data_IF_912869734321
#
_entry.id   IF_912869734321
#
_cell.length_a   1.000
_cell.length_b   1.000
_cell.length_c   1.000
_cell.angle_alpha   90.00
_cell.angle_beta   90.00
_cell.angle_gamma   90.00
#
_symmetry.space_group_name_H-M   'P 1'
#
loop_
_entity.id
_entity.type
_entity.pdbx_description
1 polymer ?
#
# COMPACT_ATOMS: atom_id res chain seq x y z
N UNK A 1 20.78 5.43 20.41
CA UNK A 1 20.93 4.33 21.36
C UNK A 1 21.94 3.19 20.85
N UNK A 2 22.21 2.69 19.76
CA UNK A 2 23.28 1.99 19.44
C UNK A 2 24.87 2.68 18.95
N UNK A 3 25.02 4.07 19.62
CA UNK A 3 25.94 4.89 19.01
C UNK A 3 27.29 4.85 19.70
N UNK A 4 27.42 3.85 21.25
CA UNK A 4 27.99 3.45 21.87
C UNK A 4 28.53 2.42 22.10
N UNK A 5 27.92 0.94 21.74
CA UNK A 5 28.21 -0.30 21.47
C UNK A 5 29.11 -0.99 20.61
N UNK A 6 30.22 -1.56 21.36
CA UNK A 6 31.29 -2.19 20.32
C UNK A 6 30.39 -3.71 19.48
N UNK A 7 29.46 -4.31 20.01
CA UNK A 7 29.05 -5.42 19.63
C UNK A 7 27.11 -5.04 19.44
N UNK A 8 26.89 -5.51 18.31
CA UNK A 8 25.54 -5.62 18.00
C UNK A 8 24.47 -6.82 17.49
N UNK A 9 24.10 -7.87 18.61
CA UNK A 9 22.97 -8.74 17.97
C UNK A 9 22.18 -7.84 17.28
N UNK A 10 22.23 -8.59 16.22
CA UNK A 10 20.69 -8.38 15.04
C UNK A 10 20.34 -9.62 14.53
N UNK A 11 19.06 -9.71 14.57
CA UNK A 11 18.16 -10.46 13.47
C UNK A 11 18.63 -9.89 12.20
N UNK A 12 18.38 -11.33 11.46
CA UNK A 12 19.38 -11.04 9.33
C UNK A 12 18.33 -9.93 9.03
N UNK A 13 17.00 -9.70 9.31
CA UNK A 13 16.01 -8.68 8.77
C UNK A 13 16.65 -7.14 8.64
N UNK A 14 16.53 -7.01 9.96
CA UNK A 14 17.33 -5.73 10.22
C UNK A 14 18.25 -4.89 9.89
N UNK A 15 19.23 -6.37 8.59
CA UNK A 15 20.03 -6.24 8.27
C UNK A 15 19.73 -6.03 6.55
N UNK A 16 18.73 -6.76 6.73
CA UNK A 16 18.65 -7.37 4.82
C UNK A 16 17.59 -6.69 4.47
N UNK A 17 16.57 -6.38 5.40
CA UNK A 17 15.18 -5.73 4.93
C UNK A 17 15.42 -4.21 4.82
N UNK A 18 16.01 -3.49 3.85
CA UNK A 18 16.08 -1.83 3.68
C UNK A 18 15.21 -0.61 4.16
N UNK A 19 13.95 -1.24 4.48
CA UNK A 19 13.03 -0.66 4.90
C UNK A 19 13.30 -0.25 6.75
N UNK A 20 13.31 -2.05 7.28
CA UNK A 20 13.46 -2.19 8.48
C UNK A 20 14.66 -1.46 9.23
N UNK A 21 15.51 -1.58 8.23
CA UNK A 21 17.05 -0.85 8.82
C UNK A 21 17.33 0.60 8.86
N UNK A 22 16.84 1.28 7.81
CA UNK A 22 16.05 2.75 7.52
C UNK A 22 15.19 3.39 8.79
N UNK A 23 14.39 2.56 8.91
CA UNK A 23 13.70 2.54 10.40
C UNK A 23 13.96 2.47 11.66
N UNK A 24 15.24 1.24 11.80
CA UNK A 24 16.20 1.54 12.97
C UNK A 24 17.02 2.43 12.84
N UNK A 25 17.50 3.41 11.91
CA UNK A 25 18.46 3.78 11.67
C UNK A 25 20.09 3.22 11.88
N UNK A 26 20.21 1.82 11.33
CA UNK A 26 21.22 1.12 11.41
C UNK A 26 22.19 1.62 10.61
N UNK A 27 23.35 2.02 10.52
CA UNK A 27 24.29 2.49 9.73
C UNK A 27 25.39 1.40 9.66
N UNK A 28 25.97 0.59 8.62
CA UNK A 28 26.45 -0.19 8.56
C UNK A 28 28.04 0.10 7.89
N UNK A 29 27.91 1.69 7.55
CA UNK A 29 29.15 2.01 7.11
C UNK A 29 30.71 2.42 8.09
N UNK A 30 31.68 1.55 8.18
CA UNK A 30 32.55 1.19 8.94
C UNK A 30 32.70 0.61 9.93
N UNK A 31 31.50 -0.43 10.14
CA UNK A 31 30.96 -1.44 10.77
C UNK A 31 31.63 -2.68 10.01
N UNK A 32 32.09 -3.73 10.87
CA UNK A 32 32.00 -5.70 10.67
C UNK A 32 30.77 -6.36 10.34
N UNK A 33 30.42 -6.69 9.69
CA UNK A 33 29.43 -7.21 9.87
C UNK A 33 29.40 -8.91 9.50
N UNK A 34 29.39 -10.01 10.47
CA UNK A 34 29.43 -10.79 10.78
C UNK A 34 27.79 -12.08 10.39
N UNK A 35 27.46 -12.64 9.32
CA UNK A 35 26.47 -13.49 9.60
C UNK A 35 27.08 -14.42 10.18
N UNK A 36 26.48 -15.10 11.09
CA UNK A 36 25.99 -16.32 12.01
C UNK A 36 25.12 -17.34 11.56
N UNK A 37 26.03 -18.64 11.41
CA UNK A 37 24.87 -19.74 11.00
C UNK A 37 24.30 -19.69 9.36
N UNK A 38 24.78 -18.89 8.40
CA UNK A 38 24.66 -17.93 7.24
C UNK A 38 23.58 -19.28 6.01
N UNK A 39 23.56 -19.98 6.47
CA UNK A 39 22.77 -21.36 5.14
C UNK A 39 21.41 -20.78 5.29
N UNK A 40 20.37 -19.66 5.74
CA UNK A 40 19.43 -19.76 5.25
C UNK A 40 19.36 -18.14 4.75
N UNK A 41 20.59 -17.39 4.91
CA UNK A 41 20.64 -16.24 4.41
C UNK A 41 20.31 -15.84 2.79
N UNK A 42 20.20 -16.88 1.79
CA UNK A 42 19.89 -16.19 0.58
C UNK A 42 18.38 -16.48 0.64
N UNK A 43 17.45 -17.54 1.33
CA UNK A 43 16.28 -17.60 1.33
C UNK A 43 15.81 -16.29 1.85
N UNK A 44 16.27 -15.73 2.94
CA UNK A 44 15.84 -14.73 3.59
C UNK A 44 15.77 -13.23 2.59
N UNK A 45 16.91 -13.26 2.00
CA UNK A 45 17.14 -11.97 0.96
C UNK A 45 16.11 -12.16 -0.17
N UNK A 46 15.79 -13.82 -0.66
CA UNK A 46 14.78 -13.74 -1.54
C UNK A 46 13.58 -13.25 -1.08
N UNK A 47 12.90 -13.37 0.05
CA UNK A 47 11.67 -13.37 0.55
C UNK A 47 11.91 -12.08 0.87
N UNK A 48 13.18 -11.09 1.58
CA UNK A 48 12.67 -9.74 1.56
C UNK A 48 12.52 -9.13 0.27
N UNK A 49 13.16 -9.30 -0.69
CA UNK A 49 12.86 -8.65 -2.34
C UNK A 49 12.11 -9.39 -2.34
N UNK A 50 10.93 -9.78 -2.02
CA UNK A 50 9.65 -10.97 -3.23
C UNK A 50 8.48 -10.15 -2.36
N UNK A 51 7.25 -10.37 -3.38
CA UNK A 51 6.04 -10.04 -3.12
C UNK A 51 4.95 -11.03 -3.90
N UNK A 52 4.51 -11.26 -2.49
CA UNK A 52 3.00 -11.99 -3.09
C UNK A 52 1.79 -11.27 -3.35
N UNK A 53 0.86 -11.20 -4.22
CA UNK A 53 -0.18 -10.93 -4.55
C UNK A 53 -1.28 -11.62 -4.82
N UNK A 54 -2.60 -11.90 -4.21
CA UNK A 54 -3.46 -12.86 -4.74
C UNK A 54 -4.40 -11.92 -4.77
N UNK A 55 -5.35 -12.84 -5.68
CA UNK A 55 -6.31 -12.19 -6.51
C UNK A 55 -8.08 -11.82 -5.36
N UNK A 56 -7.42 -12.48 -4.49
CA UNK A 56 -8.08 -11.91 -2.72
C UNK A 56 -7.61 -10.85 -2.37
N UNK A 57 -6.65 -10.22 -2.86
CA UNK A 57 -5.92 -9.06 -1.81
C UNK A 57 -6.22 -7.95 -3.04
N UNK A 58 -6.60 -8.17 -3.95
CA UNK A 58 -6.58 -6.81 -5.08
C UNK A 58 -8.50 -7.10 -4.82
N UNK A 59 -9.56 -7.95 -4.79
CA UNK A 59 -10.59 -7.91 -4.43
C UNK A 59 -11.10 -7.11 -2.84
N UNK A 60 -10.29 -7.45 -1.58
CA UNK A 60 -10.11 -7.27 -0.55
C UNK A 60 -9.80 -5.15 -0.77
N UNK A 61 -9.23 -4.97 -1.22
CA UNK A 61 -8.54 -3.57 -1.28
C UNK A 61 -10.01 -2.83 -2.02
N UNK A 62 -10.30 -3.42 -3.11
CA UNK A 62 -11.43 -2.80 -4.02
C UNK A 62 -12.43 -2.50 -3.36
N UNK A 63 -12.78 -3.44 -2.46
CA UNK A 63 -14.17 -3.21 -1.46
C UNK A 63 -13.97 -2.32 -0.50
N UNK A 64 -12.64 -2.64 0.30
CA UNK A 64 -12.36 -1.09 1.16
C UNK A 64 -12.57 0.17 0.58
N UNK A 65 -11.68 0.48 -0.42
CA UNK A 65 -12.15 1.53 -1.13
C UNK A 65 -13.14 2.39 -1.66
N UNK A 66 -14.35 0.89 -1.87
CA UNK A 66 -15.37 1.79 -2.28
C UNK A 66 -16.28 1.46 -1.18
N UNK A 67 -16.45 0.79 0.34
CA UNK A 67 -16.96 0.94 1.63
C UNK A 67 -16.65 2.59 1.74
N UNK A 68 -14.84 2.89 1.38
CA UNK A 68 -14.51 4.17 2.34
C UNK A 68 -15.29 5.47 1.35
N UNK A 69 -15.67 5.08 -0.30
CA UNK A 69 -16.33 6.11 -0.65
C UNK A 69 -17.79 6.15 -0.29
N UNK A 70 -18.40 5.18 -0.35
CA UNK A 70 -20.08 5.09 0.46
C UNK A 70 -19.87 5.76 1.82
N UNK A 71 -19.14 5.83 2.52
CA UNK A 71 -19.32 6.52 4.04
C UNK A 71 -18.78 7.91 4.09
N UNK A 72 -17.75 7.97 3.25
CA UNK A 72 -17.51 9.60 2.95
C UNK A 72 -18.64 10.14 2.14
N UNK A 73 -19.77 9.92 0.99
CA UNK A 73 -20.56 10.37 0.79
C UNK A 73 -22.02 10.25 1.70
N UNK A 74 -22.01 9.20 2.36
CA UNK A 74 -23.24 9.48 3.54
C UNK A 74 -23.14 10.12 4.55
N UNK A 75 -21.85 10.86 5.17
CA UNK A 75 -21.26 12.00 6.33
C UNK A 75 -21.97 13.27 5.36
N UNK A 76 -21.34 13.51 4.14
CA UNK A 76 -21.77 14.44 3.77
C UNK A 76 -23.09 15.05 3.15
N UNK A 77 -23.80 14.12 2.91
CA UNK A 77 -25.34 13.90 3.04
C UNK A 77 -25.93 14.49 4.02
N UNK A 78 -25.34 13.15 5.41
CA UNK A 78 -25.71 13.86 6.23
C UNK A 78 -25.78 15.41 7.01
N UNK A 79 -24.43 15.78 6.66
CA UNK A 79 -24.12 17.01 7.26
C UNK A 79 -24.91 18.16 6.29
N UNK A 80 -25.32 17.94 4.95
CA UNK A 80 -25.83 18.72 4.21
C UNK A 80 -27.43 18.36 4.93
N UNK A 81 -27.63 17.40 5.09
CA UNK A 81 -29.57 17.64 5.72
C UNK A 81 -29.56 17.66 7.12
N UNK A 82 -28.54 18.09 7.84
CA UNK A 82 -28.24 18.58 9.13
C UNK A 82 -28.57 20.42 9.27
N UNK A 83 -27.75 21.21 7.94
CA UNK A 83 -27.77 22.16 8.09
C UNK A 83 -28.92 22.68 7.70
N UNK A 84 -29.70 22.28 6.51
CA UNK A 84 -30.76 22.52 5.44
C UNK A 84 -31.68 22.88 6.99
N UNK A 85 -31.75 21.29 8.12
CA UNK A 85 -32.91 21.76 9.26
C UNK A 85 -31.95 22.79 10.24
N UNK A 86 -31.00 23.43 9.91
CA UNK A 86 -30.52 24.21 11.46
C UNK A 86 -31.24 26.23 10.96
N UNK A 87 -31.56 26.01 11.61
CA UNK A 87 -32.55 28.08 11.46
C UNK A 87 -30.85 29.06 11.06
N UNK A 88 -29.64 28.17 11.14
CA UNK A 88 -28.57 28.96 11.93
C UNK A 88 -28.63 30.33 10.89
N UNK A 89 -28.27 31.38 11.20
CA UNK A 89 -28.62 32.53 10.29
C UNK A 89 -26.78 32.54 9.82
N UNK A 90 -26.92 32.98 8.24
CA UNK A 90 -26.44 33.33 7.10
C UNK A 90 -24.88 34.36 7.69
N UNK A 91 -23.83 33.25 8.00
CA UNK A 91 -22.64 34.59 8.52
C UNK A 91 -22.12 34.39 9.83
N UNK A 92 -22.70 33.06 10.98
CA UNK A 92 -22.47 33.19 12.36
C UNK A 92 -22.11 31.69 12.49
N UNK A 93 -21.63 30.67 11.59
CA UNK A 93 -21.18 29.26 11.67
C UNK A 93 -19.29 29.32 11.21
N UNK A 94 -19.04 30.45 11.42
CA UNK A 94 -17.42 30.43 11.83
C UNK A 94 -16.93 30.00 13.25
N UNK A 95 -16.63 28.89 13.84
CA UNK A 95 -15.56 28.38 14.62
C UNK A 95 -15.44 27.55 15.26
N UNK A 96 -16.07 26.36 15.29
CA UNK A 96 -16.07 25.20 15.87
C UNK A 96 -15.73 23.58 15.34
N UNK A 97 -15.55 23.92 14.02
CA UNK A 97 -15.10 22.37 13.44
C UNK A 97 -13.93 22.25 12.45
N UNK A 98 -13.21 22.80 12.62
CA UNK A 98 -11.80 23.59 11.79
C UNK A 98 -10.65 22.47 12.54
N UNK A 99 -10.87 21.45 13.19
CA UNK A 99 -9.68 20.60 14.23
C UNK A 99 -9.70 18.85 13.61
N UNK A 100 -10.07 18.88 13.10
CA UNK A 100 -9.97 17.28 12.87
C UNK A 100 -10.18 16.86 10.89
N UNK A 101 -9.47 18.36 10.69
CA UNK A 101 -8.83 18.15 9.33
C UNK A 101 -7.96 17.45 8.69
N UNK A 102 -7.02 16.23 9.64
CA UNK A 102 -5.61 15.83 9.18
C UNK A 102 -6.27 14.81 8.10
N UNK A 103 -7.02 14.18 8.11
CA UNK A 103 -7.17 12.86 7.46
C UNK A 103 -8.69 12.37 6.09
N UNK A 104 -9.17 13.92 5.97
CA UNK A 104 -9.78 13.85 4.18
C UNK A 104 -9.16 12.72 3.46
N UNK A 105 -9.85 12.13 3.09
CA UNK A 105 -9.36 11.01 2.14
C UNK A 105 -10.73 11.80 0.95
N UNK A 106 -9.71 12.53 0.00
CA UNK A 106 -10.44 12.93 -1.47
C UNK A 106 -11.09 11.65 -2.40
N UNK A 107 -12.18 12.43 -2.30
CA UNK A 107 -13.28 11.70 -2.88
C UNK A 107 -12.66 10.84 -4.77
N UNK A 108 -12.33 12.09 -5.20
CA UNK A 108 -11.75 12.19 -6.53
C UNK A 108 -10.43 10.77 -6.74
N UNK A 109 -9.93 11.18 -5.74
CA UNK A 109 -8.86 10.51 -5.50
C UNK A 109 -9.02 8.87 -5.62
N UNK A 110 -9.55 8.45 -4.49
CA UNK A 110 -10.52 7.53 -4.28
C UNK A 110 -11.33 6.95 -4.96
N UNK A 111 -11.93 7.44 -5.94
CA UNK A 111 -12.88 7.16 -7.25
C UNK A 111 -11.85 6.70 -8.43
N UNK A 112 -10.18 7.58 -8.59
CA UNK A 112 -9.46 6.90 -9.33
C UNK A 112 -8.52 6.00 -8.99
N UNK A 113 -8.49 5.66 -7.64
CA UNK A 113 -7.79 4.08 -7.07
C UNK A 113 -8.71 3.07 -7.48
N UNK A 114 -10.11 3.34 -7.20
CA UNK A 114 -11.02 2.16 -7.36
C UNK A 114 -10.96 1.71 -9.20
N UNK A 115 -11.04 2.60 -9.94
CA UNK A 115 -10.84 2.08 -11.48
C UNK A 115 -9.22 1.92 -12.03
N UNK A 116 -8.33 2.07 -11.44
CA UNK A 116 -6.57 1.56 -11.37
C UNK A 116 -6.88 -0.12 -10.77
N UNK A 117 -7.47 -0.24 -9.65
CA UNK A 117 -7.87 -1.49 -8.79
C UNK A 117 -8.74 -2.53 -9.22
N UNK A 118 -9.79 -1.39 -10.50
CA UNK A 118 -10.75 -2.85 -11.65
C UNK A 118 -9.40 -2.98 -12.90
N UNK A 119 -8.97 -2.01 -13.19
CA UNK A 119 -7.72 -2.60 -14.41
C UNK A 119 -7.45 -3.28 -13.85
N UNK A 120 -6.54 -3.49 -13.07
CA UNK A 120 -5.73 -4.36 -12.47
C UNK A 120 -6.04 -5.63 -12.41
N UNK A 121 -7.45 -5.81 -11.48
CA UNK A 121 -8.19 -7.02 -11.41
C UNK A 121 -8.66 -8.06 -12.64
N UNK A 122 -9.42 -6.94 -13.66
CA UNK A 122 -9.48 -7.64 -14.66
C UNK A 122 -8.19 -8.04 -15.54
N UNK A 123 -7.20 -7.53 -15.65
CA UNK A 123 -5.98 -7.48 -16.61
C UNK A 123 -5.23 -9.03 -15.95
N UNK A 124 -4.97 -9.17 -14.76
CA UNK A 124 -4.91 -10.47 -14.04
C UNK A 124 -5.93 -11.74 -14.35
N UNK A 125 -7.17 -11.43 -14.13
CA UNK A 125 -7.99 -12.25 -14.63
C UNK A 125 -7.85 -12.68 -16.55
N UNK A 126 -7.90 -12.12 -16.98
CA UNK A 126 -7.19 -11.62 -18.36
C UNK A 126 -5.88 -12.67 -18.91
N UNK A 127 -4.83 -12.84 -17.82
CA UNK A 127 -3.85 -13.64 -18.07
C UNK A 127 -3.97 -15.49 -18.42
N UNK A 128 -3.84 -15.65 -19.77
CA UNK A 128 -3.82 -16.69 -20.06
C UNK A 128 -2.25 -17.55 -19.64
N UNK A 129 -2.68 -18.65 -18.72
CA UNK A 129 -1.46 -19.43 -17.99
C UNK A 129 -1.96 -20.65 -19.04
N UNK A 130 -2.20 -20.87 -20.11
CA UNK A 130 -2.16 -22.05 -21.02
C UNK A 130 -1.24 -22.14 -22.12
N UNK A 131 -1.28 -19.92 -22.40
CA UNK A 131 -0.24 -20.09 -23.50
C UNK A 131 0.93 -19.22 -23.28
N UNK A 132 0.84 -18.16 -21.70
CA UNK A 132 1.34 -17.07 -21.67
C UNK A 132 2.60 -17.78 -20.51
N UNK A 133 4.00 -16.84 -20.89
CA UNK A 133 4.97 -17.62 -19.55
C UNK A 133 5.41 -18.67 -19.83
N UNK A 134 6.89 -19.31 -19.15
CA UNK A 134 7.29 -20.48 -19.35
C UNK A 134 7.43 -21.20 -18.21
N UNK A 135 7.19 -22.74 -18.57
CA UNK A 135 7.14 -24.08 -17.03
C UNK A 135 8.74 -23.69 -16.76
N UNK A 136 8.77 -23.77 -15.62
CA UNK A 136 10.24 -23.75 -15.04
C UNK A 136 10.67 -24.67 -14.35
N UNK A 137 11.25 -26.12 -14.40
CA UNK A 137 11.27 -27.26 -13.58
C UNK A 137 10.58 -27.45 -12.89
N UNK A 138 9.91 -27.55 -11.46
CA UNK A 138 9.11 -28.02 -10.83
C UNK A 138 8.34 -26.96 -10.05
N UNK A 139 8.39 -25.89 -10.55
CA UNK A 139 7.42 -24.76 -10.12
C UNK A 139 6.31 -24.64 -10.17
N UNK A 140 5.20 -24.35 -9.49
CA UNK A 140 3.81 -24.81 -9.61
C UNK A 140 3.65 -23.35 -10.51
N UNK A 141 3.05 -23.46 -11.37
CA UNK A 141 2.71 -22.15 -12.48
C UNK A 141 3.21 -21.75 -13.62
N UNK A 142 3.26 -20.57 -14.22
CA UNK A 142 4.01 -20.35 -15.17
C UNK A 142 4.78 -19.14 -14.36
N UNK A 143 6.29 -18.69 -15.28
CA UNK A 143 7.01 -17.81 -14.86
C UNK A 143 7.18 -16.88 -16.21
N UNK A 144 7.66 -15.76 -15.83
CA UNK A 144 7.42 -14.28 -16.83
C UNK A 144 8.92 -13.47 -16.93
N UNK A 145 8.55 -12.99 -17.50
CA UNK A 145 9.74 -12.28 -17.91
C UNK A 145 9.87 -11.01 -16.99
N UNK A 146 11.10 -10.51 -16.41
CA UNK A 146 11.16 -9.08 -15.20
C UNK A 146 9.77 -8.24 -15.57
N UNK A 147 9.98 -7.63 -16.71
CA UNK A 147 9.38 -6.58 -16.91
C UNK A 147 7.99 -7.11 -16.95
N UNK A 148 7.58 -7.96 -16.86
CA UNK A 148 6.13 -8.49 -17.16
C UNK A 148 4.99 -7.95 -15.89
N UNK A 149 5.42 -7.59 -14.71
CA UNK A 149 4.79 -6.87 -13.76
C UNK A 149 4.54 -5.44 -14.35
N UNK A 150 5.78 -4.99 -14.69
CA UNK A 150 5.87 -3.56 -15.17
C UNK A 150 4.57 -3.49 -16.32
N UNK A 151 4.72 -4.15 -17.24
CA UNK A 151 3.43 -3.99 -18.37
C UNK A 151 2.44 -4.11 -17.85
N UNK A 152 1.99 -5.41 -16.70
CA UNK A 152 0.54 -5.42 -16.09
C UNK A 152 -0.33 -4.44 -15.36
N UNK A 153 0.80 -3.74 -14.93
CA UNK A 153 0.86 -2.46 -13.81
C UNK A 153 0.71 -0.98 -15.05
N UNK A 154 1.09 -1.13 -16.01
CA UNK A 154 1.20 -0.18 -16.88
C UNK A 154 -0.35 -0.18 -18.00
N UNK A 155 -0.60 -1.35 -18.07
CA UNK A 155 -1.95 -1.94 -18.90
C UNK A 155 -2.94 -1.40 -18.03
N UNK A 156 -2.59 -1.56 -16.68
CA UNK A 156 -3.67 -1.06 -15.54
C UNK A 156 -4.15 0.40 -15.40
N UNK A 157 -3.52 1.06 -16.11
CA UNK A 157 -3.21 2.50 -15.73
C UNK A 157 -1.76 3.15 -14.66
N UNK A 158 -1.61 2.07 -13.92
CA UNK A 158 -0.39 2.73 -13.11
C UNK A 158 0.25 3.17 -13.50
N UNK A 159 0.99 4.58 -13.21
CA UNK A 159 2.25 5.04 -13.68
C UNK A 159 3.06 5.44 -12.55
N UNK A 160 3.90 5.46 -12.14
CA UNK A 160 5.67 5.65 -11.63
C UNK A 160 5.64 7.15 -11.25
N UNK A 161 5.10 8.01 -11.51
CA UNK A 161 4.65 9.24 -10.55
C UNK A 161 3.60 9.38 -9.87
N UNK A 162 2.74 8.40 -10.05
CA UNK A 162 1.19 8.33 -8.92
C UNK A 162 2.02 7.51 -7.78
N UNK A 163 2.88 6.80 -7.57
CA UNK A 163 3.15 6.13 -6.36
C UNK A 163 3.51 6.12 -5.15
N UNK A 164 3.72 7.52 -4.93
CA UNK A 164 3.56 8.08 -3.76
C UNK A 164 2.69 8.75 -3.09
N UNK A 165 1.74 8.88 -4.26
CA UNK A 165 0.35 9.69 -3.88
C UNK A 165 -0.81 8.45 -3.61
N UNK A 166 -0.49 7.19 -4.02
CA UNK A 166 -1.09 6.06 -4.07
C UNK A 166 -0.92 5.40 -2.78
N UNK A 167 0.26 5.62 -2.62
CA UNK A 167 1.04 5.14 -1.17
C UNK A 167 0.36 5.81 0.04
N UNK A 168 0.64 7.28 -0.31
CA UNK A 168 -0.58 7.80 0.81
C UNK A 168 -1.55 7.91 0.79
N UNK A 169 -2.36 7.61 -0.22
CA UNK A 169 -3.94 7.26 -0.11
C UNK A 169 -4.48 6.11 0.35
N UNK A 170 -3.66 5.27 0.19
CA UNK A 170 -3.85 3.58 0.82
C UNK A 170 -3.89 4.14 2.50
N UNK A 171 -2.29 4.78 2.96
CA UNK A 171 -2.53 4.60 4.15
C UNK A 171 -3.59 5.95 4.88
N UNK A 172 -3.96 6.74 4.37
CA UNK A 172 -5.11 6.92 5.14
C UNK A 172 -6.52 6.80 4.49
N UNK A 173 -7.07 5.40 3.84
CA UNK A 173 -7.86 4.61 3.85
C UNK A 173 -8.19 4.02 4.78
N UNK A 174 -6.08 3.22 5.22
CA UNK A 174 -6.45 2.41 5.85
C UNK A 174 -7.02 3.01 7.51
N UNK A 175 -6.25 4.09 7.95
CA UNK A 175 -6.79 4.67 8.74
C UNK A 175 -8.01 5.53 8.80
N UNK A 176 -8.80 5.82 7.90
CA UNK A 176 -10.06 6.18 7.81
C UNK A 176 -10.73 4.70 8.29
N UNK A 177 -10.83 3.63 7.81
CA UNK A 177 -11.34 2.35 8.07
C UNK A 177 -11.03 2.25 9.76
N UNK A 178 -9.91 2.41 10.15
CA UNK A 178 -9.93 1.74 11.52
C UNK A 178 -10.28 3.08 12.53
N UNK A 179 -11.06 4.23 12.69
CA UNK A 179 -11.84 4.95 12.90
C UNK A 179 -12.97 5.08 12.58
N UNK A 180 -13.89 3.74 11.75
CA UNK A 180 -15.20 4.23 12.09
C UNK A 180 -15.32 2.21 11.68
#
# INVERSE_FOLDING_TARGET
MFDTADLILLPYNYILDPRVRRANKIELKGSIVIFDEAHNLEQICEESASVSIKTSDISACLREAKQTLELIISEEEQLRKAMDESTVAFGQASTKEEKQKSTQVEKKDLAHLIVLLQNLEKNVDDIDLTRDGKQVGNLSGKVFPGEFVMTLLERSEFRRDMRDAISSLIDKVGVYLANH
#
